data_IF_060359577217
#
_entry.id   IF_060359577217
#
_cell.length_a   1.000
_cell.length_b   1.000
_cell.length_c   1.000
_cell.angle_alpha   90.00
_cell.angle_beta   90.00
_cell.angle_gamma   90.00
#
_symmetry.space_group_name_H-M   'P 1'
#
loop_
_entity.id
_entity.type
_entity.pdbx_description
1 polymer ?
#
# COMPACT_ATOMS: atom_id res chain seq x y z
N UNK A 1 21.35 41.97 -42.25
CA UNK A 1 22.98 41.62 -43.36
C UNK A 1 24.39 42.14 -42.43
N UNK A 2 25.01 42.09 -41.43
CA UNK A 2 26.51 42.07 -40.91
C UNK A 2 26.88 40.84 -40.46
N UNK A 3 27.86 40.15 -40.24
CA UNK A 3 28.36 38.98 -39.49
C UNK A 3 29.45 39.67 -39.76
N UNK A 4 30.02 39.23 -38.36
CA UNK A 4 30.86 39.78 -37.87
C UNK A 4 31.94 37.89 -37.25
N UNK A 5 32.60 37.24 -38.05
CA UNK A 5 33.13 35.90 -37.65
C UNK A 5 34.71 36.36 -36.89
N UNK A 6 35.36 36.22 -35.79
CA UNK A 6 36.57 36.18 -35.84
C UNK A 6 37.03 34.94 -34.35
N UNK A 7 37.46 34.28 -35.21
CA UNK A 7 38.93 33.32 -34.72
C UNK A 7 38.27 32.49 -33.59
N UNK A 8 38.17 31.50 -34.36
CA UNK A 8 38.72 29.71 -33.79
C UNK A 8 40.25 29.87 -33.02
N UNK A 9 40.58 29.29 -31.97
CA UNK A 9 40.73 28.10 -31.49
C UNK A 9 42.56 28.50 -30.72
N UNK A 10 43.05 28.30 -29.72
CA UNK A 10 43.04 26.54 -29.32
C UNK A 10 42.26 26.57 -27.85
N UNK A 11 41.58 25.10 -27.46
CA UNK A 11 42.40 24.18 -27.71
C UNK A 11 43.59 23.53 -26.06
N UNK A 12 42.94 22.88 -25.41
CA UNK A 12 44.04 22.25 -24.19
C UNK A 12 43.54 22.58 -23.03
N UNK A 13 42.58 23.31 -22.56
CA UNK A 13 42.27 23.83 -20.87
C UNK A 13 40.55 22.99 -20.17
N UNK A 14 40.08 22.50 -21.24
CA UNK A 14 38.58 21.53 -21.17
C UNK A 14 39.00 20.18 -21.02
N UNK A 15 40.27 19.66 -21.28
CA UNK A 15 40.12 17.92 -21.15
C UNK A 15 40.48 17.48 -19.83
N UNK A 16 40.82 18.62 -18.48
CA UNK A 16 41.76 18.52 -17.15
C UNK A 16 40.65 18.62 -16.64
N UNK A 17 39.46 18.70 -16.37
CA UNK A 17 38.30 18.76 -15.55
C UNK A 17 37.37 17.72 -15.42
N UNK A 18 37.27 16.84 -16.29
CA UNK A 18 36.17 15.62 -16.13
C UNK A 18 36.35 14.52 -15.77
N UNK A 19 37.61 14.64 -14.80
CA UNK A 19 38.14 12.99 -13.80
C UNK A 19 37.89 13.49 -12.42
N UNK A 20 37.35 14.52 -11.67
CA UNK A 20 36.97 14.16 -10.41
C UNK A 20 35.90 14.71 -9.79
N UNK A 21 34.64 14.11 -10.09
CA UNK A 21 33.79 13.77 -9.13
C UNK A 21 32.51 12.97 -9.73
N UNK A 22 33.34 11.97 -10.05
CA UNK A 22 31.93 10.68 -10.19
C UNK A 22 32.07 10.56 -8.41
N UNK A 23 31.26 11.63 -7.38
CA UNK A 23 31.00 11.09 -6.31
C UNK A 23 29.64 10.26 -6.46
N UNK A 24 29.68 8.80 -6.71
CA UNK A 24 28.39 8.37 -6.68
C UNK A 24 27.65 8.54 -5.54
N UNK A 25 27.19 9.43 -5.62
CA UNK A 25 26.09 9.63 -4.84
C UNK A 25 25.18 8.15 -4.77
N UNK A 26 25.86 7.65 -3.58
CA UNK A 26 25.00 6.47 -3.14
C UNK A 26 23.80 7.09 -2.43
N UNK A 27 22.76 6.74 -3.29
CA UNK A 27 21.61 6.92 -2.14
C UNK A 27 21.57 5.90 -1.10
N UNK A 28 22.07 6.21 0.02
CA UNK A 28 21.65 5.97 1.41
C UNK A 28 19.98 5.43 0.87
N UNK A 29 19.85 4.31 1.19
CA UNK A 29 18.52 4.10 0.57
C UNK A 29 17.41 4.62 2.01
N UNK A 30 17.52 5.54 1.67
CA UNK A 30 16.93 6.31 3.24
C UNK A 30 15.88 5.73 3.19
N UNK A 31 15.47 5.09 4.50
CA UNK A 31 14.36 3.92 4.69
C UNK A 31 13.59 4.84 5.08
N UNK A 32 12.50 5.57 4.03
CA UNK A 32 11.83 6.73 4.79
C UNK A 32 10.68 5.79 5.66
N UNK A 33 11.38 6.14 6.96
CA UNK A 33 10.54 5.24 8.64
C UNK A 33 9.11 5.84 8.37
N UNK A 34 8.10 5.34 7.13
CA UNK A 34 7.08 5.45 7.44
C UNK A 34 6.32 5.55 8.95
N UNK A 35 5.47 6.77 9.56
CA UNK A 35 5.11 6.45 10.62
C UNK A 35 4.06 4.62 10.69
N UNK A 36 4.05 4.31 11.70
CA UNK A 36 3.81 2.91 11.57
C UNK A 36 3.19 2.99 13.05
N UNK A 37 2.27 2.17 13.79
CA UNK A 37 1.14 2.20 14.31
C UNK A 37 1.66 0.40 14.67
N UNK A 38 1.74 0.10 16.13
CA UNK A 38 1.57 -1.57 16.34
C UNK A 38 0.91 -2.14 16.79
N UNK A 39 -0.70 -1.57 16.73
CA UNK A 39 -1.78 -2.31 17.05
C UNK A 39 -2.55 -3.43 15.94
N UNK A 40 -1.23 -3.85 14.80
CA UNK A 40 -1.39 -4.81 14.27
C UNK A 40 -2.49 -4.84 12.80
N UNK A 41 -2.59 -3.63 12.70
CA UNK A 41 -3.47 -3.18 11.53
C UNK A 41 -2.61 -3.26 10.01
N UNK A 42 -2.98 -3.47 8.82
CA UNK A 42 -2.47 -3.61 7.76
C UNK A 42 -2.18 -2.71 7.23
N UNK A 43 -3.34 -1.41 6.91
CA UNK A 43 -3.22 -0.79 6.28
C UNK A 43 -2.32 0.90 7.24
N UNK A 44 -1.00 0.09 7.63
CA UNK A 44 -0.90 1.11 9.14
C UNK A 44 -0.05 2.22 8.84
N UNK A 45 0.22 2.91 7.84
CA UNK A 45 0.28 3.94 7.17
C UNK A 45 -0.39 5.18 7.26
N UNK A 46 -1.60 4.79 7.01
CA UNK A 46 -2.33 5.72 6.64
C UNK A 46 -3.27 6.56 8.10
N UNK A 47 -2.90 7.83 8.77
CA UNK A 47 -3.49 7.96 9.76
C UNK A 47 -5.08 8.57 9.44
N UNK A 48 -5.62 9.24 7.60
CA UNK A 48 -6.48 9.59 7.57
C UNK A 48 -7.53 8.76 6.79
N UNK A 49 -7.04 7.61 6.56
CA UNK A 49 -7.53 6.25 6.20
C UNK A 49 -8.93 6.55 7.09
N UNK A 50 -9.74 6.26 6.07
CA UNK A 50 -11.21 5.71 6.67
C UNK A 50 -11.80 4.73 7.37
N UNK A 51 -11.16 3.50 7.28
CA UNK A 51 -11.19 1.91 7.76
C UNK A 51 -9.48 1.66 8.12
N UNK A 52 -9.66 1.04 9.45
CA UNK A 52 -8.36 0.21 9.65
C UNK A 52 -9.06 -1.31 9.37
N UNK A 53 -8.05 -2.03 8.70
CA UNK A 53 -8.08 -3.51 8.71
C UNK A 53 -7.18 -4.07 9.82
N UNK A 54 -7.87 -5.21 9.95
CA UNK A 54 -7.12 -6.16 11.08
C UNK A 54 -7.55 -7.83 10.40
N UNK A 55 -5.82 -7.79 10.98
CA UNK A 55 -6.06 -9.85 10.84
C UNK A 55 -5.89 -10.66 11.65
N UNK A 56 -6.59 -11.46 12.16
CA UNK A 56 -6.79 -12.35 13.05
C UNK A 56 -6.26 -13.60 12.65
N UNK A 57 -5.26 -14.44 13.59
CA UNK A 57 -4.70 -15.79 12.93
C UNK A 57 -4.95 -16.53 14.20
N UNK A 58 -5.29 -17.53 13.87
CA UNK A 58 -4.80 -18.95 15.34
C UNK A 58 -3.85 -20.03 14.58
N UNK A 59 -3.22 -19.76 15.82
CA UNK A 59 -1.44 -20.85 16.15
C UNK A 59 -2.12 -22.11 16.39
N UNK A 60 -2.51 -22.60 15.89
CA UNK A 60 -3.28 -24.37 15.87
C UNK A 60 -1.97 -25.75 16.18
N UNK A 61 -0.56 -24.72 16.08
CA UNK A 61 0.64 -25.68 16.10
C UNK A 61 1.62 -24.58 16.96
N UNK A 62 1.03 -26.12 18.21
CA UNK A 62 1.78 -25.52 19.43
C UNK A 62 3.42 -24.81 19.22
N UNK A 63 3.84 -25.76 18.41
CA UNK A 63 5.94 -26.15 18.59
C UNK A 63 5.78 -25.09 17.14
N UNK A 64 5.48 -24.09 16.08
CA UNK A 64 5.52 -23.83 15.26
C UNK A 64 4.50 -21.83 15.24
N UNK A 65 5.05 -20.81 15.79
CA UNK A 65 4.49 -19.57 15.97
C UNK A 65 4.07 -18.73 14.76
N UNK A 66 4.90 -19.54 13.64
CA UNK A 66 4.93 -19.14 12.61
C UNK A 66 4.16 -19.55 11.69
N UNK A 67 3.39 -20.57 11.65
CA UNK A 67 2.12 -21.35 11.10
C UNK A 67 0.87 -21.18 11.53
N UNK A 68 0.77 -19.74 11.47
CA UNK A 68 -0.57 -18.92 11.83
C UNK A 68 -1.03 -19.63 10.40
N UNK A 69 -2.99 -19.75 10.62
CA UNK A 69 -4.13 -19.87 10.10
C UNK A 69 -4.65 -18.95 10.27
N UNK A 70 -4.90 -18.39 8.94
CA UNK A 70 -6.16 -16.63 8.70
C UNK A 70 -7.23 -17.41 9.45
N UNK A 71 -7.82 -16.96 10.12
CA UNK A 71 -9.19 -16.86 10.72
C UNK A 71 -10.26 -16.10 10.42
N UNK A 72 -9.51 -14.96 10.50
CA UNK A 72 -10.89 -13.79 10.26
C UNK A 72 -10.15 -12.33 10.16
N UNK A 73 -10.45 -11.70 9.19
CA UNK A 73 -10.30 -10.22 8.76
C UNK A 73 -11.28 -9.01 9.07
N UNK A 74 -11.19 -7.72 9.94
CA UNK A 74 -12.13 -7.13 10.54
C UNK A 74 -11.26 -5.86 10.24
N UNK A 75 -12.74 -4.97 9.66
CA UNK A 75 -13.01 -3.85 9.39
C UNK A 75 -13.80 -2.70 9.77
N UNK A 76 -13.03 -1.58 10.49
CA UNK A 76 -13.35 -0.81 11.44
C UNK A 76 -13.31 0.63 10.39
N UNK A 77 -14.28 0.76 10.23
CA UNK A 77 -14.54 2.24 9.50
C UNK A 77 -15.48 3.46 10.09
N UNK A 78 -15.26 4.61 9.54
CA UNK A 78 -16.22 5.88 9.82
C UNK A 78 -17.51 5.35 9.29
N UNK A 79 -18.56 5.69 9.45
CA UNK A 79 -20.04 6.03 9.01
C UNK A 79 -20.34 7.43 8.88
N UNK A 80 -21.41 7.42 7.79
CA UNK A 80 -21.93 8.54 7.73
C UNK A 80 -22.19 9.78 8.80
N UNK A 81 -22.17 9.23 9.97
CA UNK A 81 -22.61 10.19 11.17
C UNK A 81 -21.12 10.37 11.81
N UNK A 82 -20.26 9.95 11.43
CA UNK A 82 -18.65 10.44 11.99
C UNK A 82 -18.42 8.83 12.84
N UNK A 83 -19.21 8.17 13.92
CA UNK A 83 -18.80 7.17 14.08
C UNK A 83 -18.24 6.27 13.41
N UNK A 84 -17.23 5.67 14.59
CA UNK A 84 -16.44 4.38 14.03
C UNK A 84 -17.20 2.63 14.66
N UNK A 85 -17.40 1.86 13.85
CA UNK A 85 -18.33 0.74 14.24
C UNK A 85 -17.30 0.04 12.89
N UNK A 86 -17.51 -1.65 13.21
CA UNK A 86 -16.88 -2.81 12.19
C UNK A 86 -18.32 -2.62 11.47
N UNK A 87 -17.63 -2.42 10.25
CA UNK A 87 -18.53 -2.44 8.93
C UNK A 87 -17.96 -3.57 8.30
N UNK A 88 -16.81 -4.46 8.37
CA UNK A 88 -17.01 -5.91 7.76
C UNK A 88 -16.02 -6.96 8.64
N UNK A 89 -16.68 -8.22 8.81
CA UNK A 89 -16.39 -8.55 9.43
C UNK A 89 -16.34 -10.41 8.17
N UNK A 90 -15.06 -10.73 7.88
CA UNK A 90 -14.44 -11.79 7.04
C UNK A 90 -14.10 -13.24 7.42
N UNK A 91 -14.46 -14.08 7.39
CA UNK A 91 -13.80 -15.14 7.71
C UNK A 91 -13.38 -15.69 6.60
N UNK A 92 -11.98 -16.51 7.16
CA UNK A 92 -11.35 -17.64 5.29
C UNK A 92 -12.12 -18.32 4.88
N UNK A 93 -13.13 -18.79 5.21
CA UNK A 93 -14.32 -19.32 4.11
C UNK A 93 -14.79 -18.36 3.77
N UNK A 94 -15.33 -17.56 4.06
CA UNK A 94 -15.96 -16.38 3.44
C UNK A 94 -14.92 -16.60 1.70
N UNK A 95 -13.70 -15.88 2.42
CA UNK A 95 -12.84 -15.59 1.26
C UNK A 95 -12.44 -16.87 0.25
N UNK A 96 -12.25 -18.25 1.18
CA UNK A 96 -11.94 -19.32 0.30
C UNK A 96 -12.88 -19.92 -0.86
N UNK A 97 -14.47 -19.60 -0.10
CA UNK A 97 -15.83 -19.67 -1.21
C UNK A 97 -16.07 -18.65 -2.43
N UNK A 98 -15.00 -17.65 -2.20
CA UNK A 98 -15.11 -16.61 -3.35
C UNK A 98 -13.98 -17.61 -4.41
N UNK A 99 -14.90 -17.46 -5.64
CA UNK A 99 -14.13 -18.03 -6.63
C UNK A 99 -13.80 -16.89 -7.45
N UNK A 100 -12.25 -16.89 -7.85
CA UNK A 100 -11.10 -16.24 -8.16
C UNK A 100 -11.24 -16.54 -9.85
N UNK A 101 -12.58 -17.00 -10.63
CA UNK A 101 -12.54 -16.64 -12.09
C UNK A 101 -12.62 -15.20 -12.23
N UNK A 102 -12.00 -14.42 -12.05
CA UNK A 102 -11.74 -12.63 -12.05
C UNK A 102 -11.68 -12.18 -10.78
N UNK A 103 -11.81 -10.61 -10.74
CA UNK A 103 -12.53 -9.91 -9.67
C UNK A 103 -13.93 -10.51 -9.20
N UNK A 104 -13.84 -11.12 -7.70
CA UNK A 104 -14.96 -11.45 -7.26
C UNK A 104 -15.75 -10.58 -5.47
N UNK A 105 -16.51 -10.10 -5.60
CA UNK A 105 -17.05 -9.89 -4.04
C UNK A 105 -17.39 -11.03 -3.13
N UNK A 106 -16.51 -10.38 -2.08
CA UNK A 106 -16.21 -11.67 -0.78
C UNK A 106 -17.17 -10.93 0.20
N UNK A 107 -17.52 -9.47 0.07
CA UNK A 107 -18.66 -9.21 1.33
C UNK A 107 -18.33 -7.42 0.69
N UNK A 108 -19.59 -7.34 1.18
CA UNK A 108 -19.95 -5.64 1.24
C UNK A 108 -21.16 -5.02 1.91
N UNK A 109 -21.35 -3.77 2.98
CA UNK A 109 -21.20 -3.28 3.66
C UNK A 109 -21.31 -2.15 4.50
N UNK A 110 -22.43 -1.09 4.29
CA UNK A 110 -22.21 0.96 4.75
C UNK A 110 -21.26 0.82 3.29
N UNK A 111 -21.08 1.05 2.23
CA UNK A 111 -20.40 1.00 0.98
C UNK A 111 -19.20 0.40 1.34
N UNK A 112 -18.65 0.43 2.01
CA UNK A 112 -17.18 -0.64 1.86
C UNK A 112 -17.85 -1.90 1.46
N UNK A 113 -16.70 -2.18 0.31
CA UNK A 113 -16.79 -3.64 -0.72
C UNK A 113 -15.91 -4.38 -0.68
N UNK A 114 -15.33 -5.74 -0.31
CA UNK A 114 -14.17 -6.17 -0.40
C UNK A 114 -14.23 -7.29 -1.65
N UNK A 115 -13.36 -7.33 -2.33
CA UNK A 115 -12.77 -7.98 -3.45
C UNK A 115 -11.82 -9.18 -3.24
N UNK A 116 -11.86 -10.06 -3.89
CA UNK A 116 -10.74 -11.44 -4.07
C UNK A 116 -10.45 -11.04 -5.33
N UNK A 117 -9.63 -10.96 -5.85
CA UNK A 117 -8.56 -10.59 -7.05
C UNK A 117 -8.37 -12.28 -7.99
N UNK A 118 -7.76 -11.60 -9.06
CA UNK A 118 -7.76 -13.03 -9.88
C UNK A 118 -6.32 -13.89 -9.17
N UNK A 119 -5.61 -13.07 -8.57
CA UNK A 119 -4.14 -12.98 -8.69
C UNK A 119 -4.06 -13.73 -6.76
N UNK A 120 -5.02 -13.39 -6.29
CA UNK A 120 -5.25 -13.92 -4.62
C UNK A 120 -5.45 -12.38 -4.11
N UNK A 121 -4.57 -11.65 -4.18
CA UNK A 121 -4.75 -10.23 -3.63
C UNK A 121 -6.18 -9.98 -3.29
N UNK A 122 -6.83 -9.02 -2.02
CA UNK A 122 -7.12 -8.76 -1.34
C UNK A 122 -7.51 -7.34 -1.93
N UNK A 123 -8.52 -6.78 -2.45
CA UNK A 123 -9.22 -5.03 -2.75
C UNK A 123 -9.93 -4.91 -1.69
N UNK A 124 -10.02 -3.68 -0.68
CA UNK A 124 -11.00 -3.09 -0.02
C UNK A 124 -11.54 -1.40 -0.87
N UNK A 125 -12.49 -1.63 -1.41
CA UNK A 125 -13.15 -0.01 -1.77
C UNK A 125 -13.66 0.47 -0.46
N UNK A 126 -13.24 1.43 -0.10
CA UNK A 126 -13.92 2.32 1.08
C UNK A 126 -14.20 3.56 1.21
N UNK A 127 -15.46 3.94 1.65
CA UNK A 127 -15.88 5.64 1.48
C UNK A 127 -15.19 6.46 2.49
N UNK A 128 -14.97 7.26 2.03
CA UNK A 128 -14.85 8.44 2.79
C UNK A 128 -16.10 9.32 3.34
N UNK A 129 -16.64 9.62 3.92
CA UNK A 129 -17.66 10.29 4.16
C UNK A 129 -17.50 11.33 4.32
N UNK A 130 -16.02 12.01 4.53
CA UNK A 130 -15.96 13.92 5.48
C UNK A 130 -15.86 14.28 3.69
N UNK A 131 -15.44 14.04 2.92
CA UNK A 131 -15.37 14.38 1.12
C UNK A 131 -15.75 13.66 0.81
N UNK A 132 -16.44 12.78 0.17
CA UNK A 132 -16.84 11.76 -0.36
C UNK A 132 -16.11 11.13 -1.26
N UNK A 133 -14.63 11.16 -1.45
CA UNK A 133 -14.02 10.42 -2.27
C UNK A 133 -14.51 8.57 -1.38
N UNK A 134 -13.37 7.81 -2.12
CA UNK A 134 -13.49 6.07 -2.29
C UNK A 134 -11.99 6.61 -2.15
N UNK A 135 -11.29 5.47 -1.44
CA UNK A 135 -9.92 4.98 -1.14
C UNK A 135 -9.93 3.12 -1.21
N UNK A 136 -9.11 2.96 -1.79
CA UNK A 136 -8.61 1.11 -2.03
C UNK A 136 -7.18 1.13 -1.89
N UNK A 137 -7.37 -0.09 -0.97
CA UNK A 137 -6.68 -0.74 -0.48
C UNK A 137 -6.38 -2.19 -0.84
N UNK A 138 -5.04 -2.51 -1.29
CA UNK A 138 -4.95 -3.75 -1.85
C UNK A 138 -3.78 -4.34 -1.69
N UNK A 139 -3.60 -5.94 -0.89
CA UNK A 139 -2.51 -6.51 -0.20
C UNK A 139 -2.73 -7.89 -0.07
N UNK A 140 -1.92 -8.54 -0.23
CA UNK A 140 -1.64 -10.12 -0.15
C UNK A 140 -1.78 -10.63 0.86
N UNK A 141 -2.51 -11.97 1.44
CA UNK A 141 -2.41 -12.37 2.94
C UNK A 141 -0.87 -13.34 2.50
N UNK A 142 0.35 -13.03 3.30
CA UNK A 142 0.84 -13.57 3.27
C UNK A 142 1.06 -14.73 4.55
#
# INVERSE_FOLDING_TARGET
>A
MKQSIKRIVPLVVVLAVVFMSAAAVSAEEDTVELPHFTDGRINNFDINAPVAIFTYFDYPYADDINLGVLNRIEFWGLLYDGSIDKVLEVSAEDISSAEADGESIVATNYGYTLYLESDGSLTLVAPNFSDGSTYQYNWTLD
#
